data_IF_830727189276
#
_entry.id   IF_830727189276
#
_cell.length_a   1.000
_cell.length_b   1.000
_cell.length_c   1.000
_cell.angle_alpha   90.00
_cell.angle_beta   90.00
_cell.angle_gamma   90.00
#
_symmetry.space_group_name_H-M   'P 1'
#
loop_
_entity.id
_entity.type
_entity.pdbx_description
1 polymer ?
#
# COMPACT_ATOMS: atom_id res chain seq x y z
N UNK A 1 12.16 12.81 15.85
CA UNK A 1 12.10 12.33 14.73
C UNK A 1 11.72 13.80 13.78
N UNK A 2 12.36 14.33 12.79
CA UNK A 2 12.41 15.25 12.15
C UNK A 2 11.74 14.71 10.45
N UNK A 3 10.73 14.68 10.30
CA UNK A 3 9.67 14.30 8.91
C UNK A 3 10.03 15.60 8.22
N UNK A 4 9.83 15.52 7.23
CA UNK A 4 9.81 16.48 5.86
C UNK A 4 9.02 15.88 4.56
N UNK A 5 7.96 16.13 4.19
CA UNK A 5 7.44 15.96 3.03
C UNK A 5 8.70 15.85 1.61
N UNK A 6 8.73 14.48 0.97
CA UNK A 6 9.06 14.30 0.02
C UNK A 6 8.16 13.99 -1.53
N UNK A 7 8.47 14.46 -2.29
CA UNK A 7 7.36 13.92 -3.70
C UNK A 7 8.55 13.00 -4.41
N UNK A 8 8.05 11.79 -4.21
CA UNK A 8 8.09 10.71 -5.55
C UNK A 8 8.36 10.80 -7.20
N UNK A 9 8.77 9.93 -7.48
CA UNK A 9 8.37 10.09 -9.14
C UNK A 9 7.63 9.95 -10.27
N UNK A 10 6.34 9.16 -9.21
CA UNK A 10 5.37 8.94 -9.73
C UNK A 10 4.31 10.05 -9.20
N UNK A 11 4.94 11.45 -8.49
CA UNK A 11 4.06 12.64 -8.01
C UNK A 11 3.16 11.91 -6.74
N UNK A 12 3.66 10.87 -6.34
CA UNK A 12 3.15 10.98 -4.66
C UNK A 12 3.21 11.34 -3.56
N UNK A 13 2.83 11.94 -2.57
CA UNK A 13 3.88 12.40 -1.18
C UNK A 13 4.48 10.82 -0.47
N UNK A 14 5.33 11.22 0.25
CA UNK A 14 6.27 10.42 1.22
C UNK A 14 6.82 11.14 2.30
N UNK A 15 7.13 10.76 3.43
CA UNK A 15 8.26 11.05 4.11
C UNK A 15 9.52 10.99 4.13
N UNK A 16 10.17 11.83 4.00
CA UNK A 16 11.82 11.38 4.55
C UNK A 16 12.25 11.87 6.29
N UNK A 17 12.43 10.64 6.72
CA UNK A 17 13.35 10.47 8.22
C UNK A 17 14.65 10.94 8.03
N UNK A 18 15.10 12.30 8.49
CA UNK A 18 16.33 12.91 8.25
C UNK A 18 17.44 12.24 9.12
N UNK A 19 16.96 11.31 10.44
CA UNK A 19 17.94 11.08 11.22
C UNK A 19 18.77 9.88 10.96
N UNK A 20 17.75 8.80 9.64
CA UNK A 20 18.23 7.58 9.58
C UNK A 20 18.40 7.73 7.31
N UNK A 21 17.86 9.04 7.51
CA UNK A 21 18.22 8.94 6.15
C UNK A 21 17.60 8.19 4.91
N UNK A 22 16.95 7.46 5.06
CA UNK A 22 15.44 6.97 4.40
C UNK A 22 13.97 7.50 4.43
N UNK A 23 13.31 7.25 3.27
CA UNK A 23 11.81 7.24 3.00
C UNK A 23 10.72 6.25 3.16
N UNK A 24 9.38 6.71 3.87
CA UNK A 24 8.61 5.81 4.00
C UNK A 24 8.30 4.76 2.72
N UNK A 25 8.16 5.48 2.13
CA UNK A 25 8.47 4.63 0.72
C UNK A 25 9.34 5.16 -0.56
N UNK A 26 9.67 3.97 -1.49
CA UNK A 26 10.70 4.07 -2.46
C UNK A 26 10.54 5.56 -3.31
N UNK A 27 11.56 6.23 -3.17
CA UNK A 27 11.89 7.32 -3.99
C UNK A 27 11.20 6.96 -5.83
N UNK A 28 10.82 5.86 -5.99
CA UNK A 28 10.11 5.47 -7.50
C UNK A 28 8.79 5.75 -7.64
N UNK A 29 8.12 5.67 -6.31
CA UNK A 29 6.85 5.54 -6.06
C UNK A 29 5.92 5.06 -4.98
N UNK A 30 5.48 5.69 -4.28
CA UNK A 30 4.72 4.59 -3.65
C UNK A 30 3.55 3.60 -4.12
N UNK A 31 2.51 4.21 -5.33
CA UNK A 31 1.81 3.37 -5.69
C UNK A 31 2.31 2.55 -6.61
N UNK A 32 3.62 2.57 -7.67
CA UNK A 32 4.38 1.51 -8.13
C UNK A 32 4.54 0.52 -6.86
N UNK A 33 5.24 0.88 -5.89
CA UNK A 33 5.23 0.05 -4.67
C UNK A 33 4.59 -0.83 -4.03
N UNK A 34 3.28 0.05 -3.60
CA UNK A 34 2.07 -0.93 -3.34
C UNK A 34 1.76 -1.87 -3.95
N UNK A 35 1.20 -1.16 -5.56
CA UNK A 35 1.02 -2.40 -6.43
C UNK A 35 2.54 -4.00 -6.85
N UNK A 36 3.45 -3.36 -7.21
CA UNK A 36 4.69 -4.18 -7.67
C UNK A 36 4.76 -4.88 -6.46
N UNK A 37 5.38 -4.99 -5.26
CA UNK A 37 5.93 -5.46 -3.80
C UNK A 37 5.06 -6.00 -3.51
N UNK A 38 3.90 -5.47 -2.87
CA UNK A 38 2.66 -5.70 -2.41
C UNK A 38 1.42 -6.27 -2.87
N UNK A 39 0.58 -5.94 -3.74
CA UNK A 39 -0.83 -6.36 -4.05
C UNK A 39 -0.98 -6.99 -5.41
N UNK A 40 0.38 -7.41 -5.91
CA UNK A 40 0.51 -8.54 -7.01
C UNK A 40 1.57 -9.82 -6.56
N UNK A 41 2.17 -9.48 -5.50
CA UNK A 41 2.82 -10.84 -5.06
C UNK A 41 1.86 -11.60 -4.21
N UNK A 42 0.58 -10.48 -3.33
CA UNK A 42 0.04 -11.16 -2.71
C UNK A 42 -1.27 -12.08 -3.25
N UNK A 43 -1.44 -11.54 -4.64
CA UNK A 43 -2.91 -12.41 -5.27
C UNK A 43 -3.35 -11.74 -5.22
N UNK A 44 -3.79 -10.27 -4.49
CA UNK A 44 -4.77 -9.31 -4.00
C UNK A 44 -5.99 -10.11 -5.80
N UNK A 45 -6.06 -9.46 -6.76
CA UNK A 45 -6.63 -10.31 -7.63
C UNK A 45 -7.38 -11.64 -7.96
N UNK A 46 -6.48 -12.15 -7.60
CA UNK A 46 -7.13 -14.10 -7.67
C UNK A 46 -8.37 -14.04 -6.11
N UNK A 47 -7.55 -13.03 -5.32
CA UNK A 47 -8.56 -13.40 -4.08
C UNK A 47 -9.90 -12.67 -4.00
N UNK A 48 -9.78 -11.98 -4.85
CA UNK A 48 -11.01 -10.74 -5.13
C UNK A 48 -11.90 -12.03 -5.76
N UNK A 49 -11.82 -12.57 -6.88
CA UNK A 49 -12.35 -13.74 -6.96
C UNK A 49 -13.41 -14.96 -5.95
N UNK A 50 -12.54 -14.33 -4.86
CA UNK A 50 -13.47 -15.63 -4.19
C UNK A 50 -14.73 -14.87 -3.53
N UNK A 51 -14.54 -13.51 -3.86
CA UNK A 51 -15.33 -12.63 -2.85
C UNK A 51 -15.40 -12.50 -1.42
N UNK A 52 -13.86 -12.84 -0.73
CA UNK A 52 -13.88 -11.95 0.58
C UNK A 52 -12.05 -12.27 0.69
N UNK A 53 -11.52 -10.74 0.46
CA UNK A 53 -10.28 -10.97 0.69
C UNK A 53 -10.08 -10.49 2.43
N UNK A 54 -8.92 -10.94 2.97
CA UNK A 54 -8.46 -10.62 4.45
C UNK A 54 -7.42 -10.23 3.98
N UNK A 55 -6.81 -9.16 5.33
CA UNK A 55 -5.31 -8.59 5.07
C UNK A 55 -4.86 -8.24 6.28
N UNK A 56 -3.76 -8.86 6.57
CA UNK A 56 -2.55 -7.74 7.79
C UNK A 56 -2.19 -7.26 7.37
N UNK A 57 -1.92 -5.85 7.56
CA UNK A 57 -0.83 -4.76 7.15
C UNK A 57 -0.23 -4.54 8.61
N UNK A 58 1.10 -5.34 8.01
CA UNK A 58 2.16 -4.70 9.33
C UNK A 58 2.61 -3.26 9.06
N UNK A 59 2.81 -2.67 9.82
CA UNK A 59 3.33 -1.18 9.65
C UNK A 59 2.34 -0.03 9.10
N UNK A 60 1.16 0.30 9.60
CA UNK A 60 0.40 0.59 8.55
C UNK A 60 0.85 1.62 8.05
N UNK A 61 1.94 2.95 8.79
CA UNK A 61 2.10 4.58 8.31
C UNK A 61 0.70 4.73 7.72
N UNK A 62 1.30 5.49 6.28
CA UNK A 62 0.45 6.57 5.82
C UNK A 62 -1.20 5.22 5.00
N UNK A 63 -0.79 3.90 4.84
CA UNK A 63 -1.96 3.52 4.82
C UNK A 63 -2.00 2.98 3.28
N UNK A 64 -0.87 3.35 2.33
CA UNK A 64 -0.89 3.16 0.93
C UNK A 64 -0.84 1.68 0.54
N UNK A 65 -0.14 0.78 1.02
CA UNK A 65 -0.45 -0.78 0.65
C UNK A 65 -1.71 -1.15 1.36
N UNK A 66 -2.41 -1.07 2.03
CA UNK A 66 -3.92 -1.06 2.34
C UNK A 66 -4.90 -0.48 1.15
N UNK A 67 -4.46 0.53 0.60
CA UNK A 67 -5.60 1.39 -0.51
C UNK A 67 -5.45 0.98 -1.41
N UNK A 68 -4.41 -0.01 -2.40
CA UNK A 68 -3.60 -0.45 -3.26
C UNK A 68 -3.90 -1.48 -3.14
N UNK A 69 -3.99 -2.21 -1.95
CA UNK A 69 -5.32 -3.67 -1.99
C UNK A 69 -6.65 -3.81 -2.24
N UNK A 70 -6.71 -2.53 -1.27
CA UNK A 70 -8.54 -2.43 -1.61
C UNK A 70 -8.97 -1.80 -3.43
N UNK A 71 -7.97 -0.79 -3.88
CA UNK A 71 -8.16 -0.82 -4.95
C UNK A 71 -7.92 -1.93 -6.15
N UNK A 72 -6.98 -3.07 -6.31
CA UNK A 72 -7.12 -4.31 -6.96
C UNK A 72 -8.42 -5.09 -6.45
N UNK A 73 -8.67 -4.75 -5.18
CA UNK A 73 -9.74 -6.14 -5.17
C UNK A 73 -10.88 -5.60 -5.77
N UNK A 74 -11.19 -4.45 -5.53
CA UNK A 74 -12.43 -3.82 -6.32
C UNK A 74 -12.46 -3.62 -7.61
N UNK A 75 -11.49 -3.67 -8.36
CA UNK A 75 -11.43 -3.17 -9.84
C UNK A 75 -11.79 -4.66 -10.21
N UNK A 76 -10.91 -5.95 -9.74
CA UNK A 76 -11.82 -7.36 -10.08
C UNK A 76 -12.69 -8.11 -9.72
N UNK A 77 -13.45 -7.37 -8.40
CA UNK A 77 -14.76 -7.83 -8.12
C UNK A 77 -15.37 -6.66 -7.07
N UNK A 78 -16.05 -6.07 -7.70
CA UNK A 78 -16.93 -4.58 -7.15
C UNK A 78 -17.27 -4.82 -5.75
N UNK A 79 -17.92 -6.23 -5.62
CA UNK A 79 -18.59 -6.79 -4.46
C UNK A 79 -17.71 -7.69 -3.41
N UNK A 80 -16.76 -7.49 -3.77
CA UNK A 80 -15.52 -8.32 -2.68
C UNK A 80 -15.49 -7.43 -1.79
N UNK A 81 -16.16 -8.35 -0.81
CA UNK A 81 -15.97 -8.05 0.76
C UNK A 81 -14.21 -8.01 1.30
N UNK A 82 -14.02 -6.76 1.79
CA UNK A 82 -12.74 -6.30 2.21
C UNK A 82 -12.35 -6.58 3.87
N UNK A 83 -11.80 -7.50 4.33
CA UNK A 83 -10.94 -6.86 5.84
C UNK A 83 -9.82 -6.62 6.18
N UNK A 84 -9.40 -5.77 6.49
CA UNK A 84 -7.89 -5.41 6.63
C UNK A 84 -7.82 -5.31 8.66
N UNK A 85 -6.41 -5.68 8.76
CA UNK A 85 -6.49 -5.53 10.07
C UNK A 85 -5.07 -5.16 10.09
N UNK A 86 -5.08 -3.80 10.56
CA UNK A 86 -3.89 -2.76 10.55
C UNK A 86 -2.98 -2.50 11.68
N UNK A 87 -1.65 -3.07 11.90
CA UNK A 87 -0.49 -2.83 13.26
C UNK A 87 0.55 -1.74 12.93
N UNK A 88 0.29 -0.91 13.65
CA UNK A 88 1.25 0.38 13.72
C UNK A 88 1.78 -0.21 14.96
#
# INVERSE_FOLDING_TARGET
>A
MKLSKFLTLDNTETFLNAEVQQTYHSQTGAVEEALKKYSIPCKIKELARTGTVRILDMFFGIGNNSAMAIDVALEENPDCKIEIVAVE
#
